data_IF_715668412124
#
_entry.id   IF_715668412124
#
_cell.length_a   1.000
_cell.length_b   1.000
_cell.length_c   1.000
_cell.angle_alpha   90.00
_cell.angle_beta   90.00
_cell.angle_gamma   90.00
#
_symmetry.space_group_name_H-M   'P 1'
#
loop_
_entity.id
_entity.type
_entity.pdbx_description
1 polymer ?
#
# COMPACT_ATOMS: atom_id res chain seq x y z
N UNK A 1 -37.64 -21.04 -25.87
CA UNK A 1 -36.72 -21.13 -24.75
C UNK A 1 -37.23 -20.17 -23.85
N UNK A 2 -37.68 -20.60 -22.25
CA UNK A 2 -37.62 -19.28 -21.49
C UNK A 2 -36.29 -19.47 -20.50
N UNK A 3 -35.88 -18.39 -19.25
CA UNK A 3 -35.48 -18.15 -18.54
C UNK A 3 -34.29 -17.45 -18.54
N UNK A 4 -33.64 -16.07 -17.84
CA UNK A 4 -32.21 -15.61 -18.18
C UNK A 4 -31.42 -16.19 -17.71
N UNK A 5 -30.06 -15.69 -18.10
CA UNK A 5 -28.79 -15.66 -16.61
C UNK A 5 -28.10 -14.37 -16.47
N UNK A 6 -28.10 -14.04 -15.07
CA UNK A 6 -28.00 -13.06 -14.77
C UNK A 6 -26.44 -13.05 -14.24
N UNK A 7 -25.62 -12.75 -15.51
CA UNK A 7 -23.93 -12.68 -14.87
C UNK A 7 -23.36 -12.07 -13.80
N UNK A 8 -24.30 -10.73 -13.56
CA UNK A 8 -23.88 -10.15 -12.41
C UNK A 8 -24.08 -10.40 -11.03
N UNK A 9 -25.02 -11.40 -10.96
CA UNK A 9 -25.41 -11.65 -9.70
C UNK A 9 -24.80 -13.55 -9.71
N UNK A 10 -23.98 -13.78 -8.55
CA UNK A 10 -23.64 -15.37 -8.47
C UNK A 10 -25.31 -16.43 -7.98
N UNK A 11 -25.37 -17.08 -8.07
CA UNK A 11 -26.60 -18.30 -8.15
C UNK A 11 -26.65 -18.95 -9.45
N UNK A 12 -27.93 -19.57 -9.21
CA UNK A 12 -28.21 -20.97 -9.94
C UNK A 12 -29.61 -20.52 -11.24
N UNK A 13 -28.92 -20.71 -12.18
CA UNK A 13 -30.28 -20.07 -12.97
C UNK A 13 -30.39 -21.35 -14.17
N UNK A 14 -31.93 -21.76 -14.15
CA UNK A 14 -32.59 -22.37 -14.87
C UNK A 14 -33.08 -22.12 -15.90
N UNK A 15 -32.78 -22.38 -17.08
CA UNK A 15 -32.68 -22.00 -18.71
C UNK A 15 -33.66 -23.31 -18.69
N UNK A 16 -35.30 -22.69 -19.45
CA UNK A 16 -35.90 -24.44 -19.84
C UNK A 16 -36.34 -24.29 -21.28
N UNK A 17 -36.12 -25.36 -22.43
CA UNK A 17 -36.54 -25.35 -23.37
C UNK A 17 -37.53 -26.36 -23.89
N UNK A 18 -38.46 -25.96 -24.75
CA UNK A 18 -39.47 -26.38 -25.20
C UNK A 18 -39.94 -26.36 -26.47
N UNK A 19 -40.04 -28.00 -26.94
CA UNK A 19 -40.43 -27.74 -28.93
C UNK A 19 -41.54 -28.52 -28.68
N UNK A 20 -42.33 -28.37 -29.72
CA UNK A 20 -43.57 -29.05 -29.82
C UNK A 20 -43.29 -29.80 -31.41
N UNK A 21 -43.89 -30.37 -31.84
CA UNK A 21 -44.24 -31.45 -32.95
C UNK A 21 -44.91 -30.79 -33.85
N UNK A 22 -45.25 -30.93 -35.17
CA UNK A 22 -46.56 -30.35 -35.95
C UNK A 22 -47.83 -31.47 -35.26
N UNK A 23 -48.02 -32.82 -34.62
CA UNK A 23 -48.90 -32.99 -33.69
C UNK A 23 -49.65 -32.81 -32.38
N UNK A 24 -48.17 -31.93 -31.99
CA UNK A 24 -48.26 -30.75 -30.64
C UNK A 24 -47.64 -31.92 -29.30
N UNK A 25 -47.25 -32.96 -30.07
CA UNK A 25 -46.01 -33.34 -28.84
C UNK A 25 -44.98 -32.63 -28.46
N UNK A 26 -45.08 -32.69 -27.43
CA UNK A 26 -44.05 -31.60 -26.66
C UNK A 26 -43.10 -32.16 -25.91
N UNK A 27 -41.33 -31.81 -26.08
CA UNK A 27 -40.41 -32.04 -26.03
C UNK A 27 -39.98 -31.01 -25.15
N UNK A 28 -39.49 -31.39 -23.63
CA UNK A 28 -38.71 -30.40 -22.67
C UNK A 28 -37.24 -30.97 -22.22
N UNK A 29 -36.63 -29.70 -21.63
CA UNK A 29 -34.98 -30.20 -21.16
C UNK A 29 -34.87 -28.67 -20.58
N UNK A 30 -34.31 -28.87 -19.33
CA UNK A 30 -33.90 -28.02 -18.50
C UNK A 30 -32.04 -27.95 -18.53
N UNK A 31 -31.66 -26.75 -18.65
CA UNK A 31 -30.19 -26.47 -18.30
C UNK A 31 -29.73 -25.75 -17.00
N UNK A 32 -28.98 -25.94 -15.66
CA UNK A 32 -28.61 -25.05 -14.77
C UNK A 32 -27.55 -24.62 -14.81
N UNK A 33 -27.60 -23.19 -14.90
CA UNK A 33 -26.47 -22.58 -15.15
C UNK A 33 -26.02 -21.56 -13.84
N UNK A 34 -24.65 -21.95 -13.39
CA UNK A 34 -23.96 -21.95 -11.79
C UNK A 34 -23.44 -20.50 -12.31
N UNK A 35 -23.74 -19.64 -11.78
CA UNK A 35 -22.73 -18.36 -11.82
C UNK A 35 -22.08 -18.12 -10.51
N UNK A 36 -21.01 -18.24 -10.49
CA UNK A 36 -19.86 -17.60 -9.32
C UNK A 36 -18.90 -16.60 -9.29
N UNK A 37 -19.02 -15.95 -8.08
CA UNK A 37 -18.32 -14.69 -8.32
C UNK A 37 -16.69 -15.05 -7.45
N UNK A 38 -15.48 -14.76 -8.05
CA UNK A 38 -14.32 -15.48 -7.87
C UNK A 38 -13.10 -14.80 -7.69
N UNK A 39 -14.14 -12.98 -7.42
CA UNK A 39 -12.88 -11.89 -7.17
C UNK A 39 -13.00 -11.66 -5.52
N UNK A 40 -12.26 -11.43 -5.02
CA UNK A 40 -11.70 -11.06 -3.68
C UNK A 40 -12.19 -9.78 -3.13
N UNK A 41 -12.55 -9.56 -2.34
CA UNK A 41 -12.96 -7.93 -2.20
C UNK A 41 -11.78 -7.62 -1.55
N UNK A 42 -11.58 -6.41 -1.51
CA UNK A 42 -10.48 -5.18 -1.56
C UNK A 42 -10.82 -4.15 -0.18
N UNK A 43 -10.06 -4.33 0.37
CA UNK A 43 -9.61 -3.44 1.48
C UNK A 43 -8.54 -2.46 1.35
N UNK A 44 -9.36 -1.14 1.28
CA UNK A 44 -8.51 0.25 1.18
C UNK A 44 -8.47 0.65 2.67
N UNK A 45 -6.94 0.80 3.32
CA UNK A 45 -6.73 1.47 4.49
C UNK A 45 -7.21 2.92 4.72
N UNK A 46 -7.68 3.78 5.63
CA UNK A 46 -7.91 4.93 5.86
C UNK A 46 -5.92 5.65 6.30
N UNK A 47 -5.74 6.75 5.97
CA UNK A 47 -4.20 6.84 5.55
C UNK A 47 -3.82 5.89 5.34
N UNK A 48 -1.99 5.94 6.31
CA UNK A 48 -1.02 5.03 5.92
C UNK A 48 -0.92 3.48 6.14
N UNK A 49 -0.03 2.93 5.54
CA UNK A 49 -0.11 1.42 6.02
C UNK A 49 1.26 1.45 6.67
N UNK A 50 1.80 2.23 7.09
CA UNK A 50 2.90 2.57 8.15
C UNK A 50 2.80 3.53 8.61
N UNK A 51 2.64 3.54 10.12
CA UNK A 51 2.30 4.64 11.26
C UNK A 51 4.07 4.44 12.23
N UNK A 52 4.30 5.68 12.32
CA UNK A 52 5.13 5.89 13.65
C UNK A 52 4.80 6.32 14.68
N UNK A 53 4.39 6.14 15.96
CA UNK A 53 4.26 6.50 17.42
C UNK A 53 5.21 6.49 18.44
N UNK A 54 5.01 7.55 18.85
CA UNK A 54 6.15 7.85 20.01
C UNK A 54 5.33 6.84 21.37
N UNK A 55 6.74 6.60 21.67
CA UNK A 55 5.96 5.65 23.23
C UNK A 55 5.58 6.56 24.21
N UNK A 56 4.29 6.41 24.33
CA UNK A 56 3.94 6.83 25.81
C UNK A 56 2.34 7.73 25.12
N UNK A 57 2.55 8.00 23.58
CA UNK A 57 1.49 8.68 22.81
C UNK A 57 0.68 7.76 22.66
N UNK A 58 -0.76 8.19 22.46
CA UNK A 58 -1.89 7.48 22.11
C UNK A 58 -1.98 6.67 20.34
N UNK A 59 -2.28 5.97 20.34
CA UNK A 59 -2.54 5.51 18.99
C UNK A 59 -3.94 5.20 18.96
N UNK A 60 -4.94 6.04 17.91
CA UNK A 60 -5.51 5.37 17.14
C UNK A 60 -5.38 5.09 16.14
N UNK A 61 -6.67 3.92 15.17
CA UNK A 61 -6.56 3.37 13.68
C UNK A 61 -7.39 4.10 13.43
N UNK A 62 -6.31 4.60 12.00
CA UNK A 62 -7.21 5.88 11.39
C UNK A 62 -8.72 5.01 10.16
N UNK A 63 -9.02 3.72 10.46
CA UNK A 63 -9.89 3.26 10.14
C UNK A 63 -9.46 2.49 8.94
N UNK A 64 -10.53 1.58 7.99
CA UNK A 64 -11.04 0.98 6.58
C UNK A 64 -11.63 1.19 5.90
N UNK A 65 -12.01 1.01 4.87
CA UNK A 65 -13.56 0.79 3.89
C UNK A 65 -13.15 -0.64 3.13
N UNK A 66 -14.32 -1.83 2.92
CA UNK A 66 -14.42 -2.82 2.26
C UNK A 66 -15.31 -3.37 1.39
N UNK A 67 -14.86 -3.08 0.13
CA UNK A 67 -15.76 -3.14 -0.96
C UNK A 67 -15.83 -4.59 -2.09
N UNK A 68 -16.76 -4.90 -2.28
CA UNK A 68 -17.08 -5.96 -3.37
C UNK A 68 -17.57 -5.91 -5.00
N UNK A 69 -17.31 -6.79 -5.56
CA UNK A 69 -18.04 -6.55 -7.23
C UNK A 69 -19.58 -6.75 -7.14
N UNK A 70 -19.60 -7.90 -6.36
CA UNK A 70 -20.86 -8.34 -6.27
C UNK A 70 -21.64 -8.13 -4.72
N UNK A 71 -21.53 -8.23 -4.08
CA UNK A 71 -21.26 -7.61 -2.26
C UNK A 71 -21.44 -6.11 -2.53
N UNK A 72 -21.05 -5.63 -2.75
CA UNK A 72 -20.90 -4.08 -2.22
C UNK A 72 -20.10 -3.37 -1.26
N UNK A 73 -20.76 -3.37 -0.39
CA UNK A 73 -19.84 -2.53 0.51
C UNK A 73 -19.73 -3.27 1.83
N UNK A 74 -19.30 -4.35 2.31
CA UNK A 74 -18.81 -5.03 3.18
C UNK A 74 -18.40 -4.51 4.38
N UNK A 75 -17.81 -3.34 4.38
CA UNK A 75 -16.63 -2.75 5.58
C UNK A 75 -16.85 -3.04 6.87
N UNK A 76 -18.16 -3.58 7.55
CA UNK A 76 -19.06 -4.40 8.60
C UNK A 76 -18.47 -5.59 8.84
N UNK A 77 -18.37 -6.14 7.84
CA UNK A 77 -17.77 -7.48 8.10
C UNK A 77 -16.11 -7.82 8.31
N UNK A 78 -15.40 -6.92 8.15
CA UNK A 78 -14.00 -6.85 8.64
C UNK A 78 -13.75 -7.30 9.56
N UNK A 79 -12.70 -8.44 10.02
CA UNK A 79 -12.08 -9.11 11.25
C UNK A 79 -10.58 -8.25 11.71
N UNK A 80 -10.68 -7.70 12.37
CA UNK A 80 -9.07 -7.47 12.84
C UNK A 80 -8.56 -8.27 13.82
N UNK A 81 -7.19 -8.44 13.54
CA UNK A 81 -6.05 -9.17 14.05
C UNK A 81 -5.25 -8.49 14.19
N UNK A 82 -4.45 -9.61 14.68
CA UNK A 82 -2.54 -9.48 14.55
C UNK A 82 -2.32 -8.81 15.99
N UNK A 83 -1.39 -8.16 15.97
CA UNK A 83 -1.04 -7.22 16.98
C UNK A 83 -1.69 -6.36 17.95
N UNK A 84 -2.10 -6.13 18.90
CA UNK A 84 -2.16 -4.95 19.92
C UNK A 84 -1.29 -3.95 20.27
N UNK A 85 -1.71 -3.26 19.68
CA UNK A 85 -0.53 -2.16 19.41
C UNK A 85 -0.06 -1.83 20.99
N UNK A 86 0.83 -1.87 21.85
CA UNK A 86 1.63 -1.25 23.12
C UNK A 86 1.74 0.17 22.89
N UNK A 87 1.34 1.29 23.27
CA UNK A 87 2.03 2.30 23.25
C UNK A 87 3.17 2.23 24.29
N UNK A 88 3.44 2.13 25.29
CA UNK A 88 4.24 1.62 26.79
C UNK A 88 5.67 1.18 25.87
N UNK A 89 5.29 0.01 24.80
CA UNK A 89 6.52 -0.62 24.67
C UNK A 89 7.33 -0.22 23.04
N UNK A 90 8.03 -0.02 23.20
CA UNK A 90 9.18 0.38 21.35
C UNK A 90 9.29 -0.99 21.05
N UNK A 91 8.45 -1.19 19.69
CA UNK A 91 8.68 -2.39 18.89
C UNK A 91 7.53 -2.29 17.61
N UNK A 92 7.54 -3.01 16.61
CA UNK A 92 6.88 -2.79 15.33
C UNK A 92 5.50 -4.42 15.80
N UNK A 93 4.34 -3.60 15.49
CA UNK A 93 2.99 -3.75 15.80
C UNK A 93 2.49 -4.06 14.28
N UNK A 94 2.09 -4.98 13.92
CA UNK A 94 1.19 -5.53 12.24
C UNK A 94 -0.20 -5.95 13.15
N UNK A 95 -1.10 -4.84 12.32
CA UNK A 95 -2.19 -4.76 12.29
C UNK A 95 -2.93 -5.29 11.43
N UNK A 96 -3.75 -6.47 11.25
CA UNK A 96 -4.34 -7.51 9.83
C UNK A 96 -5.63 -7.05 9.57
N UNK A 97 -6.18 -7.02 8.29
CA UNK A 97 -7.51 -6.53 8.00
C UNK A 97 -7.73 -7.79 7.37
N UNK A 98 -9.17 -8.69 7.79
CA UNK A 98 -9.45 -9.59 7.06
C UNK A 98 -10.49 -9.70 6.47
N UNK A 99 -11.64 -9.97 5.42
CA UNK A 99 -12.82 -10.05 4.88
C UNK A 99 -13.01 -11.19 3.88
N UNK A 100 -14.44 -11.84 3.89
CA UNK A 100 -14.78 -12.72 3.25
C UNK A 100 -15.85 -11.99 2.52
N UNK A 101 -15.92 -12.25 1.38
CA UNK A 101 -17.32 -12.46 0.22
C UNK A 101 -18.31 -13.12 0.94
N UNK A 102 -19.75 -13.17 0.36
CA UNK A 102 -20.55 -14.42 0.53
C UNK A 102 -20.43 -15.23 -0.26
N UNK A 103 -19.43 -15.52 -1.24
CA UNK A 103 -19.01 -16.39 -2.04
C UNK A 103 -17.82 -16.80 -1.38
N UNK A 104 -16.72 -16.64 -0.46
CA UNK A 104 -15.94 -17.25 0.30
C UNK A 104 -14.59 -16.54 -0.11
N UNK A 105 -14.58 -15.97 -1.45
CA UNK A 105 -13.41 -15.12 -1.28
C UNK A 105 -13.24 -14.52 0.02
N UNK A 106 -11.03 -14.10 -0.16
CA UNK A 106 -10.64 -13.48 1.13
C UNK A 106 -10.12 -12.32 0.55
N UNK A 107 -10.37 -11.17 0.83
CA UNK A 107 -9.58 -10.21 0.93
C UNK A 107 -8.71 -9.35 2.23
N UNK A 108 -7.62 -9.19 1.77
CA UNK A 108 -6.71 -8.54 3.41
C UNK A 108 -5.89 -7.56 2.96
N UNK A 109 -5.73 -6.84 4.60
CA UNK A 109 -4.80 -5.55 4.38
C UNK A 109 -4.10 -5.81 5.43
N UNK A 110 -2.83 -5.22 5.56
CA UNK A 110 -2.15 -4.90 7.19
C UNK A 110 -1.92 -3.62 7.12
N UNK A 111 -1.38 -2.76 8.76
CA UNK A 111 -0.99 -1.75 9.21
C UNK A 111 0.14 -2.36 9.75
N UNK A 112 1.24 -1.64 9.39
CA UNK A 112 2.66 -1.63 10.41
C UNK A 112 2.55 -0.47 11.35
N UNK A 113 2.43 -0.95 12.49
CA UNK A 113 2.93 0.61 13.26
C UNK A 113 4.06 0.35 14.20
N UNK A 114 4.58 1.15 13.79
CA UNK A 114 6.54 1.50 14.59
C UNK A 114 6.35 2.27 15.95
N UNK A 115 5.83 1.70 17.16
CA UNK A 115 6.28 2.62 18.74
C UNK A 115 8.02 2.50 18.88
N UNK A 116 8.12 3.78 18.76
CA UNK A 116 9.77 4.15 18.88
C UNK A 116 9.55 4.89 19.96
N UNK A 117 11.14 4.64 20.82
CA UNK A 117 11.10 5.06 22.39
C UNK A 117 12.92 6.28 22.17
N UNK A 118 12.19 7.77 21.83
CA UNK A 118 13.34 8.86 21.94
C UNK A 118 13.93 8.95 22.50
N UNK A 119 14.05 7.69 23.90
CA UNK A 119 15.32 7.67 24.75
C UNK A 119 16.00 6.70 24.20
N UNK A 120 15.61 5.54 23.63
CA UNK A 120 16.60 4.48 23.30
C UNK A 120 17.59 4.95 22.37
N UNK A 121 16.80 6.52 21.44
CA UNK A 121 17.78 6.70 20.41
C UNK A 121 19.13 7.61 20.98
N UNK A 122 18.48 7.81 22.47
CA UNK A 122 19.80 8.63 22.88
C UNK A 122 20.77 7.75 23.63
N UNK A 123 20.33 6.70 23.46
CA UNK A 123 21.81 5.48 23.91
C UNK A 123 22.90 6.24 23.78
N UNK A 124 23.60 7.26 24.02
CA UNK A 124 24.98 7.51 23.52
C UNK A 124 25.94 6.56 23.37
N UNK A 125 26.38 6.24 22.46
CA UNK A 125 27.27 5.46 21.49
C UNK A 125 28.33 6.80 21.58
N UNK A 126 29.25 7.06 22.76
CA UNK A 126 29.95 8.38 22.38
C UNK A 126 31.05 7.60 21.75
N UNK A 127 30.99 8.40 20.73
CA UNK A 127 31.35 7.44 18.83
C UNK A 127 33.13 7.72 19.12
N UNK A 128 33.18 8.34 20.04
CA UNK A 128 35.15 8.91 20.25
C UNK A 128 35.65 9.75 19.51
N UNK A 129 36.73 9.62 18.84
CA UNK A 129 36.66 9.93 17.59
C UNK A 129 35.97 9.59 16.27
N UNK A 130 34.74 8.68 15.95
CA UNK A 130 34.27 8.44 15.35
C UNK A 130 33.03 9.09 14.56
N UNK A 131 33.07 9.66 13.33
CA UNK A 131 32.12 10.02 12.66
C UNK A 131 31.44 9.44 11.55
N UNK A 132 30.20 9.24 11.44
CA UNK A 132 29.05 8.50 10.80
C UNK A 132 28.41 9.37 10.20
N UNK A 133 28.81 9.31 8.77
CA UNK A 133 28.09 10.08 7.17
C UNK A 133 26.29 9.39 7.24
N UNK A 134 25.94 9.61 7.43
CA UNK A 134 24.39 9.12 6.74
C UNK A 134 23.89 9.60 5.33
N UNK A 135 23.51 8.86 4.47
CA UNK A 135 23.03 9.28 3.16
C UNK A 135 21.36 8.53 2.84
N UNK A 136 20.97 9.38 1.73
CA UNK A 136 19.93 8.55 1.43
C UNK A 136 19.97 8.49 -0.09
N UNK A 137 19.50 7.48 -0.48
CA UNK A 137 19.48 7.60 -2.04
C UNK A 137 18.07 7.64 -3.14
N UNK A 138 17.84 8.01 -4.34
CA UNK A 138 16.85 7.51 -4.71
C UNK A 138 15.81 8.47 -4.76
N UNK A 139 15.52 9.37 -3.34
CA UNK A 139 15.16 10.25 -3.06
C UNK A 139 14.41 11.63 -4.38
N UNK A 140 13.08 12.55 -3.94
CA UNK A 140 12.89 12.38 -3.16
C UNK A 140 11.65 11.79 -3.28
N UNK A 141 10.42 11.15 -1.92
CA UNK A 141 9.83 10.61 -2.05
C UNK A 141 8.50 10.21 -1.12
N UNK A 142 7.48 9.61 -1.57
CA UNK A 142 6.32 10.11 -0.11
C UNK A 142 6.74 10.11 1.24
N UNK A 143 7.82 9.83 1.34
CA UNK A 143 8.11 9.57 3.05
C UNK A 143 9.12 10.78 3.50
N UNK A 144 9.83 11.39 2.54
CA UNK A 144 10.83 12.86 2.64
C UNK A 144 10.38 13.73 3.89
N UNK A 145 8.86 13.66 3.58
CA UNK A 145 8.60 14.99 4.14
C UNK A 145 8.63 14.23 5.85
N UNK A 146 8.39 13.27 6.28
CA UNK A 146 8.64 12.94 7.44
C UNK A 146 10.07 12.49 8.14
N UNK A 147 10.99 11.99 7.11
CA UNK A 147 12.06 12.10 7.58
C UNK A 147 12.86 13.29 7.62
N UNK A 148 13.01 14.46 7.01
CA UNK A 148 13.26 15.60 7.11
C UNK A 148 12.69 16.22 8.47
N UNK A 149 11.45 15.84 9.17
CA UNK A 149 10.91 15.98 10.16
C UNK A 149 11.70 15.34 11.59
N UNK A 150 12.02 14.03 11.19
CA UNK A 150 12.90 13.04 11.94
C UNK A 150 14.16 13.83 12.15
N UNK A 151 14.73 14.29 11.22
CA UNK A 151 16.08 14.73 11.35
C UNK A 151 16.57 16.09 11.76
N UNK A 152 15.48 17.12 11.71
CA UNK A 152 15.21 18.25 12.18
C UNK A 152 14.62 18.03 14.26
N UNK A 153 13.97 17.05 14.05
CA UNK A 153 14.01 16.68 15.83
C UNK A 153 14.81 16.15 16.57
N UNK A 154 15.97 15.38 15.69
CA UNK A 154 17.53 14.96 16.17
C UNK A 154 18.72 15.70 15.92
N UNK A 155 18.34 16.84 15.39
CA UNK A 155 19.41 17.59 15.32
C UNK A 155 20.63 17.00 14.15
N UNK A 156 19.74 15.91 13.20
CA UNK A 156 20.89 15.44 12.32
C UNK A 156 20.98 15.97 10.93
N UNK A 157 22.04 16.08 10.50
CA UNK A 157 22.17 16.73 9.08
C UNK A 157 22.75 15.39 8.25
N UNK A 158 22.56 15.08 7.05
CA UNK A 158 22.64 14.06 6.03
C UNK A 158 23.00 14.34 5.09
N UNK A 159 23.55 13.93 3.89
CA UNK A 159 23.27 14.20 2.61
C UNK A 159 22.29 13.08 1.72
N UNK A 160 21.40 13.86 0.80
CA UNK A 160 20.67 13.15 0.27
C UNK A 160 20.77 13.01 -1.23
N UNK A 161 21.06 12.16 -1.99
CA UNK A 161 21.20 11.70 -3.44
C UNK A 161 20.22 11.47 -4.02
N UNK A 162 19.81 12.60 -5.28
CA UNK A 162 18.43 12.53 -5.44
C UNK A 162 18.30 12.19 -7.08
N UNK A 163 16.84 11.66 -7.42
CA UNK A 163 16.84 11.77 -9.01
C UNK A 163 15.24 12.36 -9.42
N UNK A 164 15.07 12.54 -10.75
CA UNK A 164 13.86 12.76 -10.79
C UNK A 164 12.30 11.47 -11.29
N UNK A 165 12.92 10.85 -10.62
CA UNK A 165 12.00 9.43 -10.49
C UNK A 165 10.82 9.86 -10.32
N UNK A 166 10.41 10.57 -8.98
CA UNK A 166 9.20 11.03 -7.96
C UNK A 166 8.85 12.55 -8.52
N UNK A 167 8.22 12.87 -9.57
CA UNK A 167 7.62 14.48 -10.58
C UNK A 167 7.14 14.93 -8.85
N UNK A 168 6.11 14.45 -8.30
CA UNK A 168 5.18 14.60 -7.07
C UNK A 168 5.75 15.06 -5.87
N UNK A 169 7.27 15.00 -5.67
CA UNK A 169 7.66 14.94 -4.66
C UNK A 169 9.20 15.93 -4.89
N UNK A 170 9.12 16.21 -5.79
CA UNK A 170 10.39 17.22 -6.53
C UNK A 170 10.69 18.70 -5.63
N UNK A 171 9.62 19.24 -5.32
CA UNK A 171 9.53 20.41 -3.86
C UNK A 171 10.36 20.20 -2.65
N UNK A 172 10.48 19.20 -2.56
CA UNK A 172 11.35 18.72 -1.55
C UNK A 172 12.81 18.51 -1.33
N UNK A 173 13.21 18.36 -3.03
CA UNK A 173 14.65 18.78 -2.82
C UNK A 173 14.83 19.92 -2.81
N UNK A 174 14.23 20.99 -2.55
CA UNK A 174 14.90 22.34 -1.98
C UNK A 174 13.96 22.64 -0.29
N UNK A 175 13.14 21.81 0.15
CA UNK A 175 13.00 21.66 1.47
C UNK A 175 14.41 21.22 1.96
N UNK A 176 14.61 19.70 1.71
CA UNK A 176 16.17 19.13 2.33
C UNK A 176 17.40 20.27 2.64
N UNK A 177 17.43 20.76 1.04
CA UNK A 177 18.72 22.09 0.97
C UNK A 177 18.16 23.21 2.38
N UNK A 178 17.03 23.46 2.27
CA UNK A 178 16.27 25.00 3.08
C UNK A 178 17.01 24.42 4.73
N UNK A 179 16.83 23.05 4.95
CA UNK A 179 16.52 22.56 6.59
C UNK A 179 18.40 22.11 6.90
N UNK A 180 18.86 22.38 6.36
CA UNK A 180 20.63 22.28 6.10
C UNK A 180 21.31 21.13 5.45
N UNK A 181 20.74 20.25 4.83
CA UNK A 181 21.17 19.01 4.60
C UNK A 181 21.91 18.95 3.28
N UNK A 182 22.67 18.20 2.88
CA UNK A 182 23.49 18.14 1.81
C UNK A 182 22.91 18.05 0.83
N UNK A 183 22.46 18.50 -0.47
CA UNK A 183 21.98 17.60 -1.74
C UNK A 183 22.86 17.39 -2.87
N UNK A 184 23.23 16.22 -3.14
CA UNK A 184 23.62 15.78 -4.32
C UNK A 184 22.85 15.15 -5.36
N UNK A 185 23.42 14.86 -6.89
CA UNK A 185 22.92 14.36 -7.71
C UNK A 185 23.03 13.17 -7.64
N UNK A 186 22.25 11.94 -7.66
CA UNK A 186 22.32 10.54 -7.69
C UNK A 186 22.40 10.02 -8.93
N UNK A 187 21.29 10.57 -9.93
CA UNK A 187 21.09 10.39 -11.38
C UNK A 187 19.38 11.60 -11.53
N UNK A 188 18.94 11.15 -12.98
CA UNK A 188 18.38 11.75 -13.69
C UNK A 188 17.25 10.89 -13.38
N UNK A 189 17.36 10.48 -13.80
CA UNK A 189 16.52 9.18 -14.34
C UNK A 189 16.44 8.03 -14.21
N UNK A 190 17.67 7.42 -13.10
CA UNK A 190 17.83 5.92 -12.52
C UNK A 190 18.44 4.77 -13.33
N UNK A 191 18.05 5.08 -14.85
CA UNK A 191 17.97 4.49 -15.74
C UNK A 191 19.44 3.28 -16.13
N UNK A 192 19.84 2.31 -15.56
CA UNK A 192 21.29 2.27 -15.89
C UNK A 192 21.53 1.30 -17.21
N UNK A 193 20.78 1.09 -17.94
CA UNK A 193 20.79 0.07 -19.63
C UNK A 193 20.54 2.13 -20.20
N UNK A 194 20.60 3.00 -19.72
CA UNK A 194 20.92 4.10 -20.56
C UNK A 194 21.69 4.97 -20.30
N UNK A 195 22.22 5.38 -19.10
CA UNK A 195 23.23 6.11 -18.54
C UNK A 195 24.65 5.84 -18.68
N UNK A 196 24.30 4.31 -19.22
CA UNK A 196 25.86 3.85 -18.98
C UNK A 196 26.06 2.80 -20.25
N UNK A 197 25.46 3.89 -21.10
CA UNK A 197 25.96 3.34 -22.90
C UNK A 197 27.16 4.02 -23.56
N UNK A 198 27.08 5.02 -22.90
CA UNK A 198 28.55 5.99 -23.55
C UNK A 198 28.20 7.20 -22.23
N UNK A 199 29.82 7.54 -22.70
CA UNK A 199 29.99 8.90 -21.91
C UNK A 199 29.05 10.34 -22.01
N UNK A 200 29.08 10.42 -23.24
CA UNK A 200 27.60 11.65 -23.41
C UNK A 200 26.24 11.33 -22.78
N UNK A 201 25.77 10.22 -22.80
CA UNK A 201 24.66 9.19 -22.81
C UNK A 201 24.65 9.66 -20.83
N UNK A 202 25.50 9.26 -20.11
CA UNK A 202 26.22 9.99 -18.83
C UNK A 202 26.02 11.31 -18.19
N UNK A 203 26.36 12.27 -18.93
CA UNK A 203 26.02 13.60 -19.01
C UNK A 203 24.75 14.04 -19.82
N UNK A 204 24.27 13.62 -20.70
CA UNK A 204 22.88 13.74 -21.03
C UNK A 204 21.76 14.06 -20.00
N UNK A 205 22.17 12.28 -19.43
CA UNK A 205 21.02 12.09 -18.07
C UNK A 205 21.59 12.88 -16.86
N UNK A 206 22.47 14.02 -16.69
CA UNK A 206 22.58 14.82 -15.42
C UNK A 206 22.13 16.22 -15.77
N UNK A 207 21.59 16.84 -17.21
CA UNK A 207 20.92 17.73 -17.36
C UNK A 207 19.56 17.69 -17.39
#
# INVERSE_FOLDING_TARGET
VTGAVDTSKPGDYEIKYSVADSSKNKGEAKRTVHVTDTTAPQIKLSGDDFMSVKKGDKYSDPGYTATDNCDGDITDSVKVSGDKVDKDKAGKYTVTYEVSDSSGNKGTATRVVSVYDPAAAADTVNPGNKIIYLTFDDGPGKYTQGLLDLLDKYNVKVTFFVTNTHPDYQNLIAEEAKRGHTVAIHSASHKYNQIYTSEQAFFDDLE
#
